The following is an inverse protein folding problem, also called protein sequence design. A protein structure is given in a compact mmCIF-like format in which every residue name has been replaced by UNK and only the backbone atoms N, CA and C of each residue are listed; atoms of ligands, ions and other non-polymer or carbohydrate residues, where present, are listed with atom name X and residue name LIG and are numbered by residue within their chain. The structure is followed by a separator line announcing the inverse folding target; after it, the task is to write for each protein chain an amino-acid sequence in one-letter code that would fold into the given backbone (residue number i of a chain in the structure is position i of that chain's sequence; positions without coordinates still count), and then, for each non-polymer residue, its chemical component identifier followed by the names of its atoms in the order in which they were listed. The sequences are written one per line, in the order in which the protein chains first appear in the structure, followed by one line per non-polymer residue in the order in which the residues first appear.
data_IF_767387283486
#
_entry.id   IF_767387283486
#
_cell.length_a   1.000
_cell.length_b   1.000
_cell.length_c   1.000
_cell.angle_alpha   90.00
_cell.angle_beta   90.00
_cell.angle_gamma   90.00
#
_symmetry.space_group_name_H-M   'P 1'
#
loop_
_entity.id
_entity.type
_entity.pdbx_description
1 polymer ?
#
# COMPACT_ATOMS: atom_id res chain seq x y z
N UNK A 1 -25.32 -1.20 -39.11
CA UNK A 1 -25.09 -1.15 -38.01
C UNK A 1 -24.55 -2.50 -37.33
N UNK A 2 -24.77 -3.61 -37.15
CA UNK A 2 -24.11 -4.66 -36.71
C UNK A 2 -22.81 -5.11 -37.15
N UNK A 3 -22.20 -4.87 -38.62
CA UNK A 3 -21.30 -5.76 -39.69
C UNK A 3 -20.00 -4.46 -38.52
N UNK A 4 -20.26 -3.13 -38.28
CA UNK A 4 -18.73 -2.49 -37.60
C UNK A 4 -18.53 -3.01 -36.66
N UNK A 5 -19.69 -3.16 -36.03
CA UNK A 5 -19.22 -3.64 -34.42
C UNK A 5 -18.78 -5.03 -34.50
N UNK A 6 -18.55 -5.67 -34.86
CA UNK A 6 -17.96 -7.13 -34.87
C UNK A 6 -16.50 -7.02 -35.87
N UNK A 7 -16.53 -5.78 -36.65
CA UNK A 7 -14.94 -5.51 -36.98
C UNK A 7 -14.50 -4.43 -36.23
N UNK A 8 -14.90 -3.56 -35.14
CA UNK A 8 -14.25 -3.09 -33.95
C UNK A 8 -13.87 -4.27 -33.24
N UNK A 9 -14.81 -5.45 -32.81
CA UNK A 9 -14.10 -6.90 -31.41
C UNK A 9 -13.02 -7.41 -32.47
N UNK A 10 -13.33 -7.54 -34.00
CA UNK A 10 -12.27 -8.36 -34.64
C UNK A 10 -10.69 -8.02 -34.37
N UNK A 11 -10.72 -6.20 -34.08
CA UNK A 11 -9.62 -5.62 -34.25
C UNK A 11 -8.56 -5.52 -32.59
N UNK A 12 -9.56 -6.21 -31.52
CA UNK A 12 -8.99 -6.47 -30.37
C UNK A 12 -7.88 -7.78 -30.12
N UNK A 13 -8.43 -8.51 -30.33
CA UNK A 13 -7.53 -9.86 -30.61
C UNK A 13 -6.63 -9.94 -32.00
N UNK A 14 -6.27 -9.25 -33.15
CA UNK A 14 -4.96 -9.14 -33.76
C UNK A 14 -4.13 -9.21 -33.64
N UNK A 15 -2.92 -9.95 -33.82
CA UNK A 15 -1.56 -10.14 -33.45
C UNK A 15 -0.88 -9.07 -33.90
N UNK A 16 -1.08 -7.72 -32.98
CA UNK A 16 0.09 -6.88 -33.51
C UNK A 16 1.02 -7.31 -32.91
N UNK A 17 2.53 -7.22 -33.42
CA UNK A 17 3.68 -7.25 -33.47
C UNK A 17 3.98 -6.16 -32.70
N UNK A 18 4.45 -6.26 -31.02
CA UNK A 18 4.49 -5.34 -30.40
C UNK A 18 5.65 -4.14 -31.45
N UNK A 19 5.78 -2.76 -31.58
CA UNK A 19 6.89 -2.46 -32.18
C UNK A 19 8.24 -1.98 -31.48
N UNK A 20 8.81 -2.93 -31.42
CA UNK A 20 10.05 -2.78 -30.47
C UNK A 20 11.07 -2.04 -31.67
N UNK A 21 11.15 -0.52 -31.50
CA UNK A 21 12.10 0.39 -30.72
C UNK A 21 12.22 1.18 -29.61
N UNK A 22 12.11 0.44 -28.79
CA UNK A 22 11.70 0.90 -27.21
C UNK A 22 13.01 0.92 -26.72
N UNK A 23 14.06 1.87 -26.40
CA UNK A 23 15.15 2.21 -26.13
C UNK A 23 15.64 1.79 -25.26
N UNK A 24 16.27 0.92 -24.65
CA UNK A 24 16.35 -0.02 -24.25
C UNK A 24 17.42 0.34 -22.66
N UNK A 25 17.73 2.14 -22.65
CA UNK A 25 18.34 2.52 -22.11
C UNK A 25 17.52 3.58 -21.59
N UNK A 26 16.42 3.88 -22.12
CA UNK A 26 15.74 5.00 -21.32
C UNK A 26 14.58 4.12 -20.27
N UNK A 27 14.38 2.64 -21.04
CA UNK A 27 13.45 1.58 -20.06
C UNK A 27 13.88 1.19 -18.84
N UNK A 28 15.63 1.25 -19.03
CA UNK A 28 16.22 0.85 -17.86
C UNK A 28 16.44 2.11 -16.86
N UNK A 29 16.80 3.02 -17.63
CA UNK A 29 16.94 4.23 -16.69
C UNK A 29 15.53 4.82 -16.05
N UNK A 30 14.39 4.23 -16.50
CA UNK A 30 12.94 4.79 -15.75
C UNK A 30 12.49 3.76 -14.82
N UNK A 31 12.91 2.12 -15.07
CA UNK A 31 12.72 1.12 -14.14
C UNK A 31 13.85 1.61 -13.13
N UNK A 32 15.02 1.94 -13.57
CA UNK A 32 16.26 2.45 -12.16
C UNK A 32 15.24 3.47 -11.24
N UNK A 33 14.61 4.30 -11.92
CA UNK A 33 14.04 5.57 -11.08
C UNK A 33 12.99 5.21 -10.43
N UNK A 34 12.17 4.49 -10.85
CA UNK A 34 10.97 3.40 -9.74
C UNK A 34 11.44 3.07 -8.84
N UNK A 35 12.12 2.81 -9.26
CA UNK A 35 13.08 1.70 -8.02
C UNK A 35 13.38 2.50 -6.78
N UNK A 36 14.30 3.37 -7.05
CA UNK A 36 14.42 4.59 -5.95
C UNK A 36 13.29 5.30 -5.89
N UNK A 37 12.35 5.45 -6.24
CA UNK A 37 10.93 5.67 -5.63
C UNK A 37 10.40 5.31 -4.62
N UNK A 38 10.61 4.09 -5.13
CA UNK A 38 9.85 2.74 -4.04
C UNK A 38 10.82 2.76 -2.75
N UNK A 39 12.04 2.87 -2.86
CA UNK A 39 12.93 2.65 -1.35
C UNK A 39 13.26 3.51 -0.48
N UNK A 40 12.45 5.14 -0.88
CA UNK A 40 13.03 6.42 0.03
C UNK A 40 11.34 6.14 1.04
N UNK A 41 11.77 5.92 2.08
CA UNK A 41 11.24 6.59 3.23
C UNK A 41 10.16 6.15 4.20
N UNK A 42 9.80 5.12 4.16
CA UNK A 42 8.28 4.62 4.46
C UNK A 42 8.23 3.19 5.57
N UNK A 43 8.69 2.22 5.24
CA UNK A 43 8.95 0.98 5.13
C UNK A 43 9.67 0.60 6.37
N UNK A 44 10.90 1.16 6.24
CA UNK A 44 11.61 0.93 7.15
C UNK A 44 11.82 1.22 8.72
N UNK A 45 11.10 2.51 8.79
CA UNK A 45 11.22 3.07 10.39
C UNK A 45 9.85 2.31 10.98
N UNK A 46 8.66 1.83 10.09
CA UNK A 46 7.95 1.41 10.60
C UNK A 46 8.27 -0.21 11.42
N UNK A 47 9.20 -0.73 11.38
CA UNK A 47 10.12 -2.14 10.88
C UNK A 47 9.98 -2.10 12.27
N UNK A 48 11.12 -0.93 12.53
CA UNK A 48 12.07 -0.79 13.89
C UNK A 48 10.87 -0.29 14.88
N UNK A 49 9.65 -0.20 15.12
CA UNK A 49 8.62 -0.10 15.93
C UNK A 49 8.41 -1.69 16.96
N UNK A 50 8.79 -1.92 17.74
CA UNK A 50 8.10 -2.89 18.68
C UNK A 50 7.18 -2.29 19.09
N UNK A 51 6.06 -3.19 19.18
CA UNK A 51 4.32 -2.98 19.45
C UNK A 51 4.23 -4.30 20.28
N UNK A 52 3.73 -4.27 21.79
CA UNK A 52 2.98 -5.54 22.71
C UNK A 52 1.76 -6.08 21.78
N UNK A 53 2.14 -7.55 21.67
CA UNK A 53 1.26 -8.57 21.63
C UNK A 53 -0.25 -8.19 21.98
N UNK A 54 -0.04 -8.09 23.55
CA UNK A 54 -1.81 -7.86 24.27
C UNK A 54 -2.20 -6.68 23.40
N UNK A 55 -1.51 -5.75 22.92
CA UNK A 55 -2.22 -4.59 22.06
C UNK A 55 -2.86 -4.95 20.62
N UNK A 56 -1.99 -5.29 20.41
CA UNK A 56 -2.75 -5.93 18.87
C UNK A 56 -3.61 -6.84 18.62
N UNK A 57 -3.85 -8.39 19.86
CA UNK A 57 -4.55 -9.23 19.97
C UNK A 57 -6.17 -8.26 20.51
N UNK A 58 -5.75 -6.95 21.38
CA UNK A 58 -7.24 -5.87 21.92
C UNK A 58 -7.63 -5.45 20.61
N UNK A 59 -7.19 -5.23 19.49
CA UNK A 59 -7.06 -4.12 18.62
C UNK A 59 -8.01 -5.28 17.88
N UNK A 60 -7.38 -6.68 17.66
CA UNK A 60 -8.02 -7.81 16.53
C UNK A 60 -9.52 -8.14 16.94
N UNK A 61 -9.47 -8.52 18.67
CA UNK A 61 -10.60 -8.57 19.43
C UNK A 61 -11.58 -7.57 18.86
N UNK A 62 -11.57 -6.58 19.42
CA UNK A 62 -12.37 -5.38 19.04
C UNK A 62 -12.85 -4.99 18.09
N UNK A 63 -12.00 -5.18 17.00
CA UNK A 63 -12.49 -4.65 15.87
C UNK A 63 -12.53 -6.04 14.75
N UNK A 64 -11.99 -6.71 14.93
CA UNK A 64 -12.27 -8.19 14.10
C UNK A 64 -11.21 -7.77 12.51
N UNK A 65 -10.22 -6.96 12.65
CA UNK A 65 -9.02 -6.88 11.76
C UNK A 65 -7.88 -8.14 12.09
N UNK A 66 -7.46 -8.06 11.23
CA UNK A 66 -6.16 -8.96 11.00
C UNK A 66 -5.32 -8.01 11.74
N UNK A 67 -4.09 -9.45 12.10
CA UNK A 67 -2.81 -8.96 13.61
C UNK A 67 -2.17 -7.94 12.58
N UNK A 68 -2.01 -8.13 11.16
CA UNK A 68 -0.73 -7.22 10.18
C UNK A 68 -1.62 -5.72 9.86
N UNK A 69 -2.95 -5.94 10.31
CA UNK A 69 -3.66 -4.35 10.16
C UNK A 69 -3.36 -3.93 11.60
N UNK A 70 -3.89 -4.81 12.44
CA UNK A 70 -3.41 -3.89 13.58
C UNK A 70 -2.25 -3.26 14.72
N UNK A 71 -1.22 -4.91 14.18
CA UNK A 71 0.21 -3.66 14.03
C UNK A 71 0.79 -2.62 13.44
N UNK A 72 0.14 -2.82 12.43
CA UNK A 72 0.44 -1.41 11.14
C UNK A 72 -0.33 -0.10 11.54
N UNK A 73 -1.53 -0.35 12.52
CA UNK A 73 -2.19 0.70 12.87
C UNK A 73 -1.28 1.25 13.80
N UNK A 74 -0.87 0.28 15.08
CA UNK A 74 -0.06 0.75 16.18
C UNK A 74 1.18 2.03 15.77
N UNK A 75 1.49 0.67 14.95
CA UNK A 75 3.12 1.54 14.31
C UNK A 75 2.72 2.96 13.50
N UNK A 76 1.96 2.82 12.70
CA UNK A 76 1.47 4.52 11.73
C UNK A 76 1.31 4.88 13.36
N UNK A 77 0.49 5.28 14.47
CA UNK A 77 0.67 6.10 15.13
C UNK A 77 1.71 6.26 16.47
N UNK A 78 2.16 5.37 16.51
CA UNK A 78 3.75 5.81 17.02
C UNK A 78 4.83 6.19 16.27
N UNK A 79 4.72 6.41 15.08
CA UNK A 79 5.37 6.71 14.30
C UNK A 79 5.03 8.57 14.01
N UNK A 80 3.70 8.47 14.21
CA UNK A 80 3.35 9.85 13.80
C UNK A 80 3.43 10.65 14.93
N UNK A 81 3.87 10.61 16.18
CA UNK A 81 4.08 11.25 17.33
C UNK A 81 2.61 11.11 18.24
N UNK A 82 1.74 10.28 17.80
CA UNK A 82 0.29 10.80 17.98
C UNK A 82 -0.02 10.26 19.76
N UNK A 83 0.71 9.58 19.79
CA UNK A 83 1.07 8.91 21.51
C UNK A 83 1.25 10.07 22.60
N UNK A 84 0.83 10.65 23.05
CA UNK A 84 0.84 11.82 23.63
C UNK A 84 0.96 11.73 25.72
N UNK A 85 1.20 11.94 26.71
CA UNK A 85 1.06 11.55 28.11
C UNK A 85 -0.03 10.93 28.24
N UNK A 86 -1.73 11.37 27.64
CA UNK A 86 -2.55 11.32 28.11
C UNK A 86 -3.59 10.86 27.32
N UNK A 87 -2.52 9.77 26.06
CA UNK A 87 -3.19 9.10 25.07
C UNK A 87 -2.51 7.90 24.49
N UNK A 88 -3.28 6.64 24.96
CA UNK A 88 -2.38 5.75 24.57
C UNK A 88 -2.60 5.03 22.92
N UNK A 89 -1.60 4.82 22.64
CA UNK A 89 -0.96 4.09 21.34
C UNK A 89 -2.21 3.27 21.04
N UNK A 90 -2.70 2.63 21.57
CA UNK A 90 -3.82 1.48 21.56
C UNK A 90 -4.97 2.69 20.94
N UNK A 91 -5.31 3.29 21.85
CA UNK A 91 -6.63 4.32 21.87
C UNK A 91 -7.30 5.05 20.26
N UNK A 92 -5.47 5.79 20.25
CA UNK A 92 -5.71 6.28 18.75
C UNK A 92 -5.63 5.18 17.40
N UNK A 93 -5.07 4.16 17.80
CA UNK A 93 -5.10 3.30 16.83
C UNK A 93 -6.57 2.34 16.27
N UNK A 94 -7.20 2.19 17.28
CA UNK A 94 -8.58 1.85 17.75
C UNK A 94 -9.49 3.02 16.78
N UNK A 95 -9.07 4.52 16.98
CA UNK A 95 -10.05 5.89 16.42
C UNK A 95 -9.47 5.53 15.06
N UNK A 96 -8.55 5.14 14.29
CA UNK A 96 -8.18 5.51 13.53
C UNK A 96 -8.30 4.58 12.54
N UNK A 97 -8.37 3.26 12.87
CA UNK A 97 -9.43 2.31 12.13
C UNK A 97 -10.86 2.57 12.11
N UNK A 98 -11.25 2.97 13.03
CA UNK A 98 -12.87 3.21 12.88
C UNK A 98 -13.13 4.59 12.46
N UNK A 99 -12.34 5.28 12.50
CA UNK A 99 -12.58 6.80 11.30
C UNK A 99 -11.65 7.33 10.03
N UNK A 100 -11.01 6.59 9.61
CA UNK A 100 -9.98 6.31 8.66
C UNK A 100 -9.83 7.29 8.15
N UNK A 101 -8.96 8.44 9.01
CA UNK A 101 -8.37 9.57 8.99
C UNK A 101 -7.04 8.67 9.01
#
# INVERSE_FOLDING_TARGET
MAADEAKQLDSVTDRIADKESMDANKATAAMSSLNAKKVDGLKDDLSAIQVSKEDIDLIVDELEVTDDEAEKALKCVIAEGLVNDDKSAVGEALRRLVSGL
#
